data_IF_498539359803
#
_entry.id   IF_498539359803
#
_cell.length_a   1.000
_cell.length_b   1.000
_cell.length_c   1.000
_cell.angle_alpha   90.00
_cell.angle_beta   90.00
_cell.angle_gamma   90.00
#
_symmetry.space_group_name_H-M   'P 1'
#
loop_
_entity.id
_entity.type
_entity.pdbx_description
1 polymer ?
#
# COMPACT_ATOMS: atom_id res chain seq x y z
N UNK A 1 1.09 -28.43 6.01
CA UNK A 1 1.61 -27.56 6.60
C UNK A 1 3.59 -27.43 6.34
N UNK A 2 3.71 -26.27 5.51
CA UNK A 2 5.14 -25.98 5.39
C UNK A 2 5.35 -24.22 5.18
N UNK A 3 5.90 -24.12 6.33
CA UNK A 3 6.01 -22.59 6.75
C UNK A 3 6.93 -21.73 5.50
N UNK A 4 6.14 -20.38 5.23
CA UNK A 4 6.77 -18.99 4.27
C UNK A 4 7.86 -19.00 4.54
N UNK A 5 9.16 -19.12 3.73
CA UNK A 5 10.84 -19.20 4.22
C UNK A 5 10.50 -17.20 4.05
N UNK A 6 10.74 -17.29 5.78
CA UNK A 6 11.17 -15.21 6.12
C UNK A 6 12.32 -15.02 5.66
N UNK A 7 12.62 -14.50 4.50
CA UNK A 7 13.44 -13.79 4.19
C UNK A 7 14.62 -13.36 5.17
N UNK A 8 16.13 -13.75 5.36
CA UNK A 8 16.60 -13.71 6.06
C UNK A 8 17.37 -12.22 5.93
N UNK A 9 18.23 -11.55 6.42
CA UNK A 9 19.25 -10.86 6.35
C UNK A 9 20.11 -10.96 6.00
N UNK A 10 20.91 -9.87 5.23
CA UNK A 10 22.29 -10.02 4.51
C UNK A 10 23.06 -11.02 6.00
N UNK A 11 22.77 -10.71 7.23
CA UNK A 11 23.53 -11.54 8.24
C UNK A 11 23.24 -12.88 9.50
N UNK A 12 22.02 -13.01 8.69
CA UNK A 12 21.42 -14.55 9.19
C UNK A 12 20.87 -14.80 10.22
N UNK A 13 20.14 -13.25 11.01
CA UNK A 13 19.15 -13.48 11.80
C UNK A 13 17.58 -13.16 11.13
N UNK A 14 16.32 -13.86 12.10
CA UNK A 14 15.15 -13.34 11.59
C UNK A 14 15.11 -12.18 11.76
N UNK A 15 14.63 -10.79 10.53
CA UNK A 15 14.23 -9.76 10.65
C UNK A 15 13.25 -9.32 12.31
N UNK A 16 13.85 -8.66 12.73
CA UNK A 16 13.07 -7.84 13.84
C UNK A 16 11.44 -7.13 13.53
N UNK A 17 10.58 -7.86 13.86
CA UNK A 17 8.90 -6.97 13.50
C UNK A 17 9.01 -5.73 14.84
N UNK A 18 8.41 -5.20 13.64
CA UNK A 18 8.04 -3.53 14.74
C UNK A 18 6.52 -3.39 15.08
N UNK A 19 5.90 -2.14 15.87
CA UNK A 19 4.98 -1.92 16.15
C UNK A 19 3.97 -0.91 15.30
N UNK A 20 2.98 -0.69 14.96
CA UNK A 20 2.00 0.33 13.76
C UNK A 20 2.17 1.79 14.42
N UNK A 21 1.63 2.57 13.39
CA UNK A 21 1.72 3.92 14.33
C UNK A 21 0.31 3.93 14.90
N UNK A 22 -1.16 2.71 14.96
CA UNK A 22 -1.44 2.63 15.58
C UNK A 22 -1.74 2.13 16.77
N UNK A 23 -0.98 1.10 17.24
CA UNK A 23 -0.32 0.67 18.26
C UNK A 23 -0.05 1.68 19.25
N UNK A 24 1.15 2.48 19.15
CA UNK A 24 1.71 3.69 19.07
C UNK A 24 0.84 4.66 19.83
N UNK A 25 -0.19 4.83 19.43
CA UNK A 25 -1.24 5.84 19.46
C UNK A 25 -1.72 5.52 20.55
N UNK A 26 -2.24 3.83 20.98
CA UNK A 26 -2.95 3.54 21.68
C UNK A 26 -2.39 3.38 22.72
N UNK A 27 -1.14 2.81 23.13
CA UNK A 27 0.18 3.08 23.96
C UNK A 27 0.01 4.22 24.45
N UNK A 28 0.10 5.77 23.93
CA UNK A 28 0.40 7.02 24.14
C UNK A 28 -0.99 7.44 24.67
N UNK A 29 -2.27 6.98 24.16
CA UNK A 29 -3.44 7.39 24.26
C UNK A 29 -3.97 6.74 26.11
N UNK A 30 -3.76 5.48 26.12
CA UNK A 30 -3.68 5.09 27.43
C UNK A 30 -2.77 5.69 28.31
N UNK A 31 -1.45 5.38 28.42
CA UNK A 31 -0.71 6.43 28.93
C UNK A 31 -0.96 7.50 29.30
N UNK A 32 -1.28 8.25 28.67
CA UNK A 32 -2.11 9.66 28.89
C UNK A 32 -3.17 9.72 30.07
N UNK A 33 -4.03 9.03 29.81
CA UNK A 33 -5.44 8.64 30.38
C UNK A 33 -5.05 8.27 31.81
N UNK A 34 -4.16 6.94 32.27
CA UNK A 34 -3.56 6.78 33.19
C UNK A 34 -2.89 8.03 34.24
N UNK A 35 -2.28 8.68 33.27
CA UNK A 35 -1.76 9.83 34.16
C UNK A 35 -2.82 10.70 34.74
N UNK A 36 -4.10 11.26 33.87
CA UNK A 36 -5.09 11.72 34.81
C UNK A 36 -5.61 11.52 36.11
N UNK A 37 -5.69 9.78 36.43
CA UNK A 37 -5.88 8.98 37.42
C UNK A 37 -4.76 8.95 38.35
N UNK A 38 -3.88 8.24 37.79
CA UNK A 38 -2.63 8.47 38.68
C UNK A 38 -1.32 8.80 38.37
N UNK A 39 -0.79 10.44 38.93
CA UNK A 39 0.13 11.38 38.50
C UNK A 39 1.33 10.48 39.04
N UNK A 40 1.78 9.31 39.50
CA UNK A 40 2.83 8.68 39.57
C UNK A 40 2.49 7.72 38.64
N UNK A 41 1.93 7.38 37.80
CA UNK A 41 2.02 6.18 37.16
C UNK A 41 3.30 6.06 36.99
N UNK A 42 3.33 4.64 35.85
CA UNK A 42 4.77 3.92 35.40
C UNK A 42 5.35 4.55 34.52
N UNK A 43 6.45 4.38 33.71
CA UNK A 43 7.16 5.45 32.61
C UNK A 43 6.95 4.10 31.51
N UNK A 44 6.19 2.95 31.59
CA UNK A 44 5.90 2.03 30.76
C UNK A 44 4.32 1.53 30.62
N UNK A 45 3.72 1.24 29.64
CA UNK A 45 2.12 0.85 29.59
C UNK A 45 2.51 -0.60 28.49
N UNK A 46 1.42 -0.99 28.72
CA UNK A 46 1.03 -2.47 28.36
C UNK A 46 -0.61 -1.98 27.65
N UNK A 47 -0.52 -2.91 25.96
CA UNK A 47 -1.32 -2.54 25.49
C UNK A 47 -1.76 -4.19 24.99
N UNK A 48 -3.25 -4.22 25.09
CA UNK A 48 -3.71 -5.66 24.13
C UNK A 48 -3.57 -5.26 22.15
N UNK A 49 -3.08 -5.99 21.73
CA UNK A 49 -3.02 -5.79 19.86
C UNK A 49 -4.22 -7.06 19.65
N UNK A 50 -4.48 -6.37 18.14
CA UNK A 50 -6.16 -7.10 17.53
C UNK A 50 -5.39 -8.27 17.45
N UNK A 51 -4.00 -8.83 17.36
CA UNK A 51 -3.06 -10.14 17.19
C UNK A 51 -3.35 -11.40 18.64
N UNK A 52 -3.61 -10.37 19.78
CA UNK A 52 -3.77 -11.00 20.98
C UNK A 52 -2.52 -10.75 22.06
N UNK A 53 -1.51 -10.17 21.17
CA UNK A 53 -0.41 -9.88 21.64
C UNK A 53 -0.04 -8.51 23.11
N UNK A 54 0.28 -8.93 23.81
CA UNK A 54 0.48 -7.74 25.37
C UNK A 54 1.68 -6.67 24.88
N UNK A 55 2.70 -6.26 23.72
CA UNK A 55 3.27 -5.46 24.12
C UNK A 55 3.40 -4.57 24.70
N UNK A 56 4.62 -4.11 25.50
CA UNK A 56 4.75 -3.04 26.55
C UNK A 56 6.00 -1.88 25.46
N UNK A 57 5.52 -0.74 26.03
CA UNK A 57 5.78 0.66 25.34
C UNK A 57 6.06 1.53 26.65
N UNK A 58 7.70 2.22 26.32
CA UNK A 58 8.05 2.96 26.99
C UNK A 58 7.55 4.31 26.40
N UNK A 59 7.00 5.26 27.41
CA UNK A 59 6.05 6.38 27.53
C UNK A 59 6.86 7.63 27.70
N UNK A 60 6.55 8.58 26.73
CA UNK A 60 7.71 10.06 27.07
C UNK A 60 6.17 10.85 27.75
N UNK A 61 6.46 10.88 28.83
CA UNK A 61 5.30 11.57 29.42
C UNK A 61 5.86 13.97 29.14
N UNK A 62 4.69 14.12 28.26
CA UNK A 62 4.91 15.57 28.38
C UNK A 62 4.02 16.16 29.38
N UNK A 63 3.38 17.09 29.05
CA UNK A 63 2.34 18.09 30.06
C UNK A 63 0.83 17.45 30.79
N UNK A 64 0.55 17.19 31.90
CA UNK A 64 -0.49 17.09 32.56
C UNK A 64 -1.39 18.51 33.29
N UNK A 65 -2.77 18.02 33.29
CA UNK A 65 -3.69 18.81 34.26
C UNK A 65 -4.62 18.29 34.88
N UNK A 66 -5.67 18.99 35.13
CA UNK A 66 -6.33 18.38 36.36
C UNK A 66 -7.44 17.39 35.17
N UNK A 67 -7.84 17.93 34.42
CA UNK A 67 -8.92 17.07 33.80
C UNK A 67 -8.58 16.24 32.19
N UNK A 68 -7.23 16.49 31.61
CA UNK A 68 -6.26 16.00 30.64
C UNK A 68 -4.40 16.08 31.26
N UNK A 69 -4.26 14.43 30.24
CA UNK A 69 -3.17 14.54 29.93
C UNK A 69 -2.41 14.23 28.49
N UNK A 70 -1.02 14.05 28.46
CA UNK A 70 0.21 14.63 27.30
C UNK A 70 0.81 12.99 27.25
N UNK A 71 0.71 12.22 26.42
CA UNK A 71 1.90 11.33 26.71
C UNK A 71 1.90 10.67 25.10
N UNK A 72 3.81 10.41 24.74
CA UNK A 72 3.98 10.08 23.83
C UNK A 72 4.37 8.18 23.47
N UNK A 73 4.80 8.00 22.49
CA UNK A 73 5.61 6.64 22.19
C UNK A 73 6.24 7.10 20.35
N UNK A 74 7.99 6.23 21.11
CA UNK A 74 8.27 6.92 20.19
C UNK A 74 8.07 5.41 19.50
N UNK A 75 8.00 5.27 17.67
CA UNK A 75 7.54 4.27 17.13
C UNK A 75 8.84 3.87 16.91
N UNK A 76 8.75 2.30 16.84
CA UNK A 76 9.60 0.78 16.44
C UNK A 76 9.40 0.61 15.59
N UNK A 77 9.60 0.43 14.11
CA UNK A 77 8.98 -0.23 13.17
C UNK A 77 10.01 -1.61 12.78
N UNK A 78 11.06 -1.66 14.09
CA UNK A 78 11.96 -3.10 13.45
C UNK A 78 12.74 -2.45 12.33
N UNK A 79 12.98 -4.05 11.77
CA UNK A 79 13.75 -4.14 10.48
C UNK A 79 13.12 -3.62 9.49
N UNK A 80 11.83 -3.35 9.42
CA UNK A 80 10.93 -2.62 8.06
C UNK A 80 11.41 -0.99 7.89
N UNK A 81 11.86 -0.93 6.38
CA UNK A 81 12.22 0.42 5.96
C UNK A 81 11.11 1.45 6.26
N UNK A 82 10.40 1.54 7.30
CA UNK A 82 8.93 2.04 7.29
C UNK A 82 9.36 3.54 7.42
N UNK A 83 8.90 4.84 6.71
CA UNK A 83 9.34 5.99 7.03
C UNK A 83 8.64 6.91 8.81
N UNK A 84 8.06 6.71 8.88
CA UNK A 84 7.66 6.48 10.53
C UNK A 84 8.26 6.42 11.74
N UNK A 85 9.49 5.16 11.19
CA UNK A 85 10.25 4.54 12.47
C UNK A 85 11.10 5.25 12.96
N UNK A 86 11.66 5.37 13.96
CA UNK A 86 11.92 6.64 15.12
C UNK A 86 10.77 8.00 15.44
N UNK A 87 9.48 8.22 14.89
CA UNK A 87 8.73 8.99 14.83
C UNK A 87 8.08 8.90 16.28
N UNK A 88 7.69 10.45 17.00
CA UNK A 88 7.15 10.46 18.05
C UNK A 88 5.57 10.33 17.79
N UNK A 89 4.85 9.27 18.72
CA UNK A 89 3.63 9.46 18.38
C UNK A 89 2.65 10.05 19.51
N UNK A 90 2.13 10.97 19.40
CA UNK A 90 1.70 11.80 20.78
C UNK A 90 0.39 11.78 20.82
N UNK A 91 -0.32 11.40 22.20
CA UNK A 91 -1.46 11.50 22.02
C UNK A 91 -1.83 12.31 23.58
N UNK A 92 -3.00 13.46 23.29
CA UNK A 92 -3.47 14.17 24.20
C UNK A 92 -4.90 13.81 24.36
N UNK A 93 -4.59 13.61 26.03
CA UNK A 93 -6.43 13.01 26.33
C UNK A 93 -7.05 13.74 27.01
N UNK A 94 -8.18 14.16 26.97
CA UNK A 94 -9.12 14.81 28.07
C UNK A 94 -10.17 14.45 28.42
N UNK A 95 -10.63 13.93 29.53
CA UNK A 95 -12.11 13.24 30.05
C UNK A 95 -13.32 14.08 29.99
N UNK A 96 -13.77 13.66 30.44
CA UNK A 96 -15.58 13.95 29.64
C UNK A 96 -16.49 13.69 30.39
N UNK A 97 -17.48 13.83 30.63
CA UNK A 97 -18.95 13.14 30.84
C UNK A 97 -19.75 12.79 29.80
N UNK A 98 -19.44 13.13 28.81
CA UNK A 98 -20.48 13.58 27.31
C UNK A 98 -20.33 12.03 27.06
N UNK A 99 -20.58 10.93 26.41
CA UNK A 99 -20.97 9.88 26.46
C UNK A 99 -20.10 9.49 24.73
N UNK A 100 -18.79 8.86 25.01
CA UNK A 100 -17.95 8.37 23.75
C UNK A 100 -16.84 8.97 23.61
N UNK A 101 -15.75 8.43 22.47
CA UNK A 101 -14.67 8.97 22.06
C UNK A 101 -14.51 9.40 21.32
N UNK A 102 -14.53 10.93 20.95
CA UNK A 102 -13.98 11.72 20.08
C UNK A 102 -12.76 11.51 19.57
N UNK A 103 -12.44 11.84 18.42
CA UNK A 103 -11.22 11.68 17.90
C UNK A 103 -10.45 13.14 17.05
N UNK A 104 -9.52 13.41 16.98
CA UNK A 104 -9.04 14.78 16.78
C UNK A 104 -7.74 14.73 15.89
N UNK A 105 -7.59 15.32 15.11
CA UNK A 105 -6.00 15.44 14.46
C UNK A 105 -4.92 16.54 14.87
N UNK A 106 -4.08 16.47 15.68
CA UNK A 106 -3.06 17.18 15.80
C UNK A 106 -2.45 17.51 14.94
N UNK A 107 -1.61 18.07 15.06
CA UNK A 107 -0.32 18.32 13.96
C UNK A 107 0.34 17.33 13.58
N UNK A 108 0.59 16.87 12.34
CA UNK A 108 1.20 16.09 11.43
C UNK A 108 0.29 14.55 11.00
N UNK A 109 -0.90 14.91 11.82
CA UNK A 109 -1.51 13.70 11.41
C UNK A 109 -2.32 13.94 9.91
N UNK A 110 -2.76 13.94 9.05
CA UNK A 110 -3.26 14.08 8.03
C UNK A 110 -5.28 13.92 8.54
N UNK A 111 -5.97 14.88 7.77
CA UNK A 111 -7.57 14.87 7.39
C UNK A 111 -7.67 14.68 6.41
N UNK A 112 -8.65 13.85 5.77
CA UNK A 112 -9.44 13.04 5.21
C UNK A 112 -10.25 14.43 4.52
N UNK A 113 -9.43 14.66 2.90
CA UNK A 113 -10.10 15.82 1.72
C UNK A 113 -10.43 15.08 0.58
N UNK A 114 -10.49 13.64 0.53
CA UNK A 114 -11.34 13.46 -0.55
C UNK A 114 -11.95 11.96 -0.24
N UNK A 115 -13.01 11.14 -1.05
CA UNK A 115 -13.67 10.40 -0.63
C UNK A 115 -13.45 8.86 -1.51
N UNK A 116 -13.64 7.78 -0.03
CA UNK A 116 -13.42 6.72 -0.68
C UNK A 116 -12.24 6.07 0.00
N UNK A 117 -11.49 6.40 0.90
CA UNK A 117 -10.64 6.06 1.82
C UNK A 117 -11.86 5.16 3.70
N UNK A 118 -11.55 4.47 4.36
CA UNK A 118 -12.69 4.17 5.21
C UNK A 118 -12.78 5.24 5.94
N UNK A 119 -13.05 6.07 6.09
CA UNK A 119 -12.98 7.60 6.83
C UNK A 119 -13.71 8.79 5.96
N UNK A 120 -14.73 8.99 6.37
CA UNK A 120 -15.65 10.30 5.72
C UNK A 120 -14.31 11.48 5.63
N UNK A 121 -14.81 12.34 4.45
CA UNK A 121 -14.48 13.45 4.37
C UNK A 121 -14.29 14.57 5.45
N UNK A 122 -13.36 15.08 5.90
CA UNK A 122 -12.87 15.82 6.97
C UNK A 122 -12.87 15.26 8.62
N UNK A 123 -12.95 13.95 8.29
CA UNK A 123 -12.36 13.43 9.25
C UNK A 123 -10.96 12.93 9.88
N UNK A 124 -10.49 13.08 10.67
CA UNK A 124 -9.05 13.00 11.21
C UNK A 124 -8.35 11.25 10.88
N UNK A 125 -7.12 11.84 10.03
CA UNK A 125 -6.86 10.01 10.08
C UNK A 125 -6.48 8.80 10.50
N UNK A 126 -6.88 8.71 11.49
CA UNK A 126 -7.16 7.76 12.60
C UNK A 126 -8.00 6.54 12.58
N UNK A 127 -7.27 5.69 11.38
CA UNK A 127 -8.36 4.52 10.50
C UNK A 127 -9.52 3.23 11.30
N UNK A 128 -10.08 2.79 11.39
CA UNK A 128 -11.16 2.41 12.24
C UNK A 128 -10.63 1.11 13.51
N UNK A 129 -9.26 0.79 13.29
CA UNK A 129 -8.90 -0.83 14.02
C UNK A 129 -8.01 0.20 14.87
N UNK A 130 -7.05 1.37 14.20
CA UNK A 130 -6.71 2.08 15.53
C UNK A 130 -7.67 2.96 17.04
N UNK A 131 -8.66 3.49 16.10
CA UNK A 131 -10.04 3.87 17.29
C UNK A 131 -10.35 3.18 17.92
N UNK A 132 -10.47 1.86 17.27
CA UNK A 132 -10.95 0.36 17.84
C UNK A 132 -10.39 0.43 19.50
N UNK A 133 -8.85 0.22 18.64
CA UNK A 133 -7.77 -0.60 20.00
C UNK A 133 -8.09 1.05 21.17
N UNK A 134 -7.67 2.23 20.68
CA UNK A 134 -7.76 3.34 21.75
C UNK A 134 -9.48 2.86 22.63
N UNK A 135 -11.01 3.20 22.29
CA UNK A 135 -11.52 2.79 22.46
C UNK A 135 -11.33 1.84 23.67
N UNK A 136 -11.45 0.35 23.05
CA UNK A 136 -11.26 -0.41 23.76
C UNK A 136 -10.34 -0.76 25.13
N UNK A 137 -9.26 0.81 25.35
CA UNK A 137 -8.50 0.40 26.49
C UNK A 137 -8.86 1.33 27.25
N UNK A 138 -9.72 2.49 26.26
CA UNK A 138 -9.75 3.63 27.18
C UNK A 138 -10.97 3.16 28.46
N UNK A 139 -12.42 3.01 27.31
CA UNK A 139 -13.44 2.96 27.73
C UNK A 139 -13.51 2.29 28.93
N UNK A 140 -13.10 1.24 29.44
CA UNK A 140 -13.04 0.34 30.88
C UNK A 140 -12.57 1.51 31.84
N UNK A 141 -11.32 1.98 31.72
CA UNK A 141 -10.49 2.85 32.48
C UNK A 141 -11.73 4.08 32.88
N UNK A 142 -12.17 4.69 32.02
CA UNK A 142 -13.06 6.17 31.85
C UNK A 142 -14.05 5.49 32.93
N UNK A 143 -14.64 4.56 32.61
CA UNK A 143 -15.76 3.83 33.39
C UNK A 143 -15.38 3.89 34.68
N UNK A 144 -14.19 3.09 35.20
CA UNK A 144 -13.82 3.14 36.70
C UNK A 144 -13.91 4.73 37.29
N UNK A 145 -13.30 5.13 36.92
CA UNK A 145 -13.14 6.96 37.40
C UNK A 145 -14.12 7.27 37.25
N UNK A 146 -15.59 7.27 36.69
CA UNK A 146 -16.44 8.10 36.89
C UNK A 146 -17.20 9.20 35.48
N UNK A 147 -16.45 8.52 34.88
CA UNK A 147 -16.25 9.38 33.18
C UNK A 147 -16.66 8.87 32.00
N UNK A 148 -17.68 8.91 31.47
CA UNK A 148 -18.73 8.54 29.99
C UNK A 148 -17.66 9.04 28.82
N UNK A 149 -17.14 9.65 28.93
CA UNK A 149 -16.35 9.48 27.44
C UNK A 149 -15.04 10.14 27.54
N UNK A 150 -14.35 10.83 26.60
CA UNK A 150 -12.93 11.32 26.38
C UNK A 150 -12.85 11.71 24.91
N UNK A 151 -11.91 13.38 24.91
CA UNK A 151 -11.42 13.93 23.47
C UNK A 151 -10.16 13.57 23.47
N UNK A 152 -9.64 12.28 22.01
CA UNK A 152 -8.54 11.98 22.02
C UNK A 152 -7.63 13.00 20.61
N UNK A 153 -6.94 13.63 20.88
CA UNK A 153 -6.12 14.75 20.15
C UNK A 153 -4.90 13.69 19.85
N UNK A 154 -4.48 13.06 18.76
CA UNK A 154 -3.00 12.38 18.28
C UNK A 154 -2.31 13.40 17.47
N UNK A 155 -0.96 13.69 17.85
CA UNK A 155 -0.29 14.62 16.66
C UNK A 155 1.28 13.29 16.75
N UNK A 156 1.88 14.08 15.02
CA UNK A 156 2.99 13.80 15.32
C UNK A 156 3.99 14.54 15.01
N UNK A 157 4.73 14.90 15.49
CA UNK A 157 6.03 15.65 14.93
C UNK A 157 6.95 15.88 14.06
N UNK A 158 6.67 16.45 13.20
CA UNK A 158 6.95 16.28 11.31
C UNK A 158 6.52 15.48 10.47
N UNK A 159 5.24 15.15 11.53
CA UNK A 159 4.48 14.13 9.95
C UNK A 159 4.08 14.56 8.58
N UNK A 160 3.80 15.89 8.76
CA UNK A 160 3.75 16.60 7.51
C UNK A 160 5.06 16.28 6.28
N UNK A 161 6.40 16.53 6.76
CA UNK A 161 7.15 15.90 6.27
C UNK A 161 7.46 14.52 5.78
N UNK A 162 7.23 13.70 6.45
CA UNK A 162 7.01 12.64 6.21
C UNK A 162 5.99 12.04 5.94
N UNK A 163 4.72 12.59 5.18
CA UNK A 163 3.58 12.62 4.65
C UNK A 163 4.07 12.71 3.29
N UNK A 164 5.27 13.29 2.51
CA UNK A 164 5.68 13.59 1.41
C UNK A 164 6.37 12.30 1.07
N UNK A 165 6.86 11.74 1.61
CA UNK A 165 7.46 10.03 1.35
C UNK A 165 6.35 9.10 1.57
N UNK A 166 4.97 9.55 1.17
CA UNK A 166 3.80 8.31 1.34
C UNK A 166 3.17 8.94 -0.41
N UNK A 167 2.38 7.76 -0.39
CA UNK A 167 1.20 8.28 -1.39
C UNK A 167 -0.20 9.32 -0.86
N UNK A 168 -0.44 9.62 0.51
CA UNK A 168 -1.33 10.02 1.59
C UNK A 168 -1.55 10.93 0.53
N UNK A 169 -0.71 12.17 0.02
CA UNK A 169 -1.64 13.33 -0.63
C UNK A 169 -1.98 13.19 -1.74
N UNK A 170 -1.67 12.31 -2.15
CA UNK A 170 -2.46 11.50 -3.57
C UNK A 170 -3.82 11.36 -3.31
N UNK A 171 -4.25 10.30 -2.44
CA UNK A 171 -5.03 9.89 -1.68
C UNK A 171 -6.15 10.81 -0.91
N UNK A 172 -5.87 11.63 -0.89
CA UNK A 172 -6.79 13.27 -0.73
C UNK A 172 -6.33 13.63 1.67
N UNK A 173 -5.06 12.00 1.39
CA UNK A 173 -4.71 12.54 3.36
C UNK A 173 -3.74 14.16 3.53
N UNK A 174 -4.35 14.73 3.71
CA UNK A 174 -3.73 16.59 3.71
C UNK A 174 -3.17 16.83 5.40
N UNK A 175 -1.83 17.11 5.63
CA UNK A 175 -1.31 17.69 6.43
C UNK A 175 -0.68 16.72 7.50
N UNK A 176 -0.56 15.72 6.57
CA UNK A 176 0.12 15.11 8.01
C UNK A 176 0.10 12.68 7.36
N UNK A 177 0.56 12.59 8.51
CA UNK A 177 0.32 10.38 8.07
C UNK A 177 -0.91 10.14 8.48
N UNK A 178 -1.08 9.04 8.10
CA UNK A 178 -2.34 8.27 8.56
C UNK A 178 -1.83 7.47 10.19
N UNK A 179 -2.52 7.48 10.65
CA UNK A 179 -2.32 6.26 12.27
C UNK A 179 -3.05 5.29 11.99
N UNK A 180 -2.69 4.05 11.10
CA UNK A 180 -2.83 3.02 10.95
C UNK A 180 -2.52 1.58 11.47
N UNK A 181 -2.91 0.62 11.18
CA UNK A 181 -2.28 -0.67 11.50
C UNK A 181 -3.21 -1.90 11.83
N UNK A 182 -3.80 -2.99 11.50
CA UNK A 182 -4.61 -3.83 11.40
C UNK A 182 -4.49 -4.99 12.47
N UNK A 183 -3.64 -5.08 12.76
CA UNK A 183 -2.58 -6.12 13.48
C UNK A 183 -2.11 -5.53 14.69
N UNK A 184 -1.84 -4.13 14.67
CA UNK A 184 -0.86 -3.59 15.88
C UNK A 184 0.67 -3.94 15.93
N UNK A 185 1.15 -4.67 15.01
CA UNK A 185 2.82 -5.22 14.80
C UNK A 185 2.71 -4.58 12.78
N UNK A 186 4.02 -4.52 12.83
CA UNK A 186 4.72 -4.56 11.37
C UNK A 186 5.71 -5.40 11.24
N UNK A 187 5.33 -5.91 10.12
CA UNK A 187 6.40 -6.81 9.20
C UNK A 187 7.03 -6.07 8.13
N UNK A 188 8.46 -6.63 8.15
CA UNK A 188 10.16 -5.87 7.27
C UNK A 188 9.16 -6.77 5.94
N UNK A 189 9.52 -5.73 4.95
CA UNK A 189 8.68 -6.07 3.63
C UNK A 189 7.66 -6.28 3.71
N UNK A 190 6.72 -6.41 4.48
CA UNK A 190 5.09 -6.63 4.36
C UNK A 190 4.28 -6.69 3.29
N UNK A 191 4.21 -7.38 2.33
CA UNK A 191 3.37 -7.50 1.08
C UNK A 191 1.94 -7.49 0.56
N UNK A 192 1.27 -7.17 2.45
CA UNK A 192 0.35 -7.47 2.87
C UNK A 192 -0.22 -5.25 3.07
N UNK A 193 0.57 -4.80 3.43
CA UNK A 193 0.64 -3.49 3.34
C UNK A 193 0.70 -2.60 2.38
N UNK A 194 1.79 -3.48 1.38
CA UNK A 194 1.76 -2.33 0.19
C UNK A 194 0.26 -3.15 -0.86
N UNK A 195 0.04 -4.48 -0.69
CA UNK A 195 -1.31 -4.74 -1.24
C UNK A 195 -2.42 -4.11 -1.08
N UNK A 196 -2.55 -3.34 0.54
CA UNK A 196 -3.56 -2.79 1.24
C UNK A 196 -3.16 -0.97 0.18
N UNK A 197 -2.65 -0.32 0.00
CA UNK A 197 -2.12 1.02 -0.70
C UNK A 197 -2.66 0.67 -1.85
N UNK A 198 -2.45 -0.41 -2.90
CA UNK A 198 -3.19 -0.21 -4.07
C UNK A 198 -4.24 -0.68 -4.38
N UNK A 199 -4.98 -1.36 -3.36
CA UNK A 199 -6.53 -1.02 -3.41
C UNK A 199 -7.31 0.23 -2.79
N UNK A 200 -6.90 0.65 -1.60
CA UNK A 200 -7.05 2.23 -1.26
C UNK A 200 -6.92 3.05 -2.41
N UNK A 201 -6.13 2.84 -2.88
CA UNK A 201 -5.78 3.79 -4.52
C UNK A 201 -7.51 3.30 -5.60
N UNK A 202 -7.04 2.65 -5.91
CA UNK A 202 -8.64 1.78 -6.62
C UNK A 202 -10.02 2.32 -6.48
N UNK A 203 -9.78 2.36 -4.67
CA UNK A 203 -11.07 2.47 -4.25
C UNK A 203 -11.79 4.06 -4.16
N UNK A 204 -10.37 4.99 -4.24
CA UNK A 204 -10.54 6.28 -4.18
C UNK A 204 -10.25 7.07 -5.34
N UNK A 205 -10.20 6.44 -6.55
CA UNK A 205 -10.61 6.77 -7.66
C UNK A 205 -11.77 6.32 -8.39
N UNK A 206 -12.20 5.43 -7.90
CA UNK A 206 -13.77 4.63 -7.80
C UNK A 206 -14.77 5.87 -7.59
N UNK A 207 -14.27 6.26 -6.20
CA UNK A 207 -15.05 7.05 -5.33
C UNK A 207 -15.21 8.47 -5.89
N UNK A 208 -14.25 9.25 -6.74
CA UNK A 208 -14.32 10.15 -7.34
C UNK A 208 -15.01 10.18 -8.55
N UNK A 209 -15.91 9.16 -9.35
CA UNK A 209 -16.20 8.09 -10.30
C UNK A 209 -15.08 8.37 -11.79
N UNK A 210 -14.15 7.91 -11.30
CA UNK A 210 -13.12 7.77 -12.43
C UNK A 210 -13.40 6.35 -12.69
N UNK A 211 -13.30 6.05 -14.18
CA UNK A 211 -13.42 4.93 -14.41
C UNK A 211 -12.04 4.39 -15.70
N UNK A 212 -11.28 5.13 -15.70
CA UNK A 212 -10.32 4.69 -16.22
C UNK A 212 -8.99 4.85 -15.38
N UNK A 213 -8.20 3.71 -14.79
CA UNK A 213 -6.83 4.11 -14.13
C UNK A 213 -6.18 3.27 -14.59
N UNK A 214 -4.90 3.52 -14.44
CA UNK A 214 -3.39 3.10 -15.03
C UNK A 214 -2.48 2.56 -13.96
N UNK A 215 -2.07 1.15 -13.63
CA UNK A 215 -1.69 0.82 -12.97
C UNK A 215 -0.13 0.47 -13.70
N UNK A 216 0.55 0.87 -12.70
CA UNK A 216 2.01 0.76 -13.04
C UNK A 216 3.20 0.32 -11.96
N UNK A 217 3.92 -0.39 -12.86
CA UNK A 217 5.33 -1.28 -12.23
C UNK A 217 6.22 -0.79 -11.42
N UNK A 218 6.22 0.49 -11.52
CA UNK A 218 7.14 1.49 -10.41
C UNK A 218 7.40 3.09 -11.02
N UNK A 219 7.69 3.35 -10.12
CA UNK A 219 7.93 4.73 -10.67
C UNK A 219 8.53 5.69 -11.86
N UNK A 220 9.62 4.60 -12.50
CA UNK A 220 9.37 5.32 -14.44
C UNK A 220 8.48 4.54 -15.32
N UNK A 221 7.43 3.97 -14.91
CA UNK A 221 6.88 3.11 -15.35
C UNK A 221 5.59 4.26 -14.87
N UNK A 222 5.22 4.71 -13.79
CA UNK A 222 4.50 5.62 -13.20
C UNK A 222 4.74 7.37 -14.39
N UNK A 223 5.61 7.31 -13.93
CA UNK A 223 6.49 9.35 -14.83
C UNK A 223 5.48 9.20 -16.35
N UNK A 224 6.03 8.02 -17.25
CA UNK A 224 6.04 7.83 -18.27
C UNK A 224 4.49 7.81 -18.44
N UNK A 225 3.56 7.03 -17.74
CA UNK A 225 2.10 6.98 -17.87
C UNK A 225 1.59 8.38 -17.71
N UNK A 226 2.06 8.93 -16.62
CA UNK A 226 1.36 10.66 -16.82
C UNK A 226 1.84 11.27 -17.54
N UNK A 227 3.03 11.35 -18.40
CA UNK A 227 3.21 11.95 -19.50
C UNK A 227 2.09 11.69 -20.29
N UNK A 228 2.29 10.11 -20.56
CA UNK A 228 1.04 9.56 -22.10
C UNK A 228 -0.77 10.26 -21.55
N UNK A 229 -0.67 10.47 -20.63
CA UNK A 229 -2.05 10.62 -19.69
C UNK A 229 -1.83 11.77 -19.50
N UNK A 230 -1.53 12.69 -19.65
CA UNK A 230 -1.77 14.09 -18.91
C UNK A 230 -2.88 14.84 -18.87
N UNK A 231 -4.06 14.74 -19.43
CA UNK A 231 -5.39 14.56 -18.78
C UNK A 231 -6.04 13.68 -17.56
N UNK A 232 -5.15 13.00 -17.39
CA UNK A 232 -6.05 12.54 -16.60
C UNK A 232 -5.45 12.84 -14.57
N UNK A 233 -6.51 12.54 -14.05
CA UNK A 233 -6.13 13.37 -12.75
C UNK A 233 -4.97 12.20 -12.13
N UNK A 234 -4.33 12.76 -11.37
CA UNK A 234 -2.96 11.78 -10.05
C UNK A 234 -3.64 10.48 -9.64
N UNK A 235 -4.77 10.84 -8.94
CA UNK A 235 -5.81 9.63 -8.52
C UNK A 235 -5.88 8.40 -9.32
N UNK A 236 -5.83 8.25 -10.41
CA UNK A 236 -5.99 7.35 -11.55
C UNK A 236 -4.53 6.45 -11.76
N UNK A 237 -3.53 7.18 -11.50
CA UNK A 237 -1.94 6.17 -11.20
C UNK A 237 -1.69 5.97 -10.18
N UNK A 238 -1.68 4.68 -10.09
CA UNK A 238 -1.40 3.78 -9.05
C UNK A 238 0.11 2.98 -9.23
N UNK A 239 1.25 3.21 -8.46
CA UNK A 239 1.86 1.98 -8.43
C UNK A 239 1.60 0.53 -7.61
N UNK A 240 1.62 -0.15 -8.80
CA UNK A 240 0.90 -1.27 -8.13
C UNK A 240 1.94 -2.64 -8.06
N UNK A 241 3.32 -1.64 -8.81
CA UNK A 241 4.48 -2.72 -8.65
C UNK A 241 4.14 -4.61 -8.60
N UNK A 242 4.36 -5.73 -8.01
CA UNK A 242 4.14 -6.84 -7.68
C UNK A 242 2.53 -7.07 -7.67
N UNK A 243 1.98 -6.02 -7.37
CA UNK A 243 0.25 -6.31 -7.09
C UNK A 243 -0.30 -5.95 -7.84
N UNK A 244 0.01 -6.30 -9.03
CA UNK A 244 -1.02 -5.64 -10.26
C UNK A 244 -2.32 -6.41 -10.40
N UNK A 245 -2.30 -7.60 -9.84
CA UNK A 245 -3.42 -8.81 -9.86
C UNK A 245 -4.12 -8.05 -8.81
N UNK A 246 -3.64 -7.48 -7.27
CA UNK A 246 -4.70 -6.84 -6.41
C UNK A 246 -5.24 -5.31 -6.98
N UNK A 247 -4.64 -5.06 -7.68
CA UNK A 247 -5.07 -3.85 -8.67
C UNK A 247 -6.44 -4.58 -9.52
N UNK A 248 -6.50 -5.26 -10.22
CA UNK A 248 -7.16 -5.54 -10.95
C UNK A 248 -8.38 -6.15 -10.65
N UNK A 249 -8.22 -7.10 -9.16
CA UNK A 249 -9.31 -7.42 -8.57
C UNK A 249 -10.21 -6.30 -7.86
N UNK A 250 -9.35 -5.34 -7.48
CA UNK A 250 -9.90 -3.97 -6.66
C UNK A 250 -10.83 -3.15 -8.06
N UNK A 251 -10.14 -3.33 -8.82
CA UNK A 251 -10.60 -2.48 -10.34
C UNK A 251 -11.77 -3.57 -10.69
N UNK A 252 -12.41 -4.13 -10.98
CA UNK A 252 -13.09 -5.10 -11.00
C UNK A 252 -14.28 -4.96 -9.61
N UNK A 253 -14.61 -5.04 -8.56
CA UNK A 253 -14.76 -5.01 -7.15
C UNK A 253 -15.58 -3.45 -7.04
N UNK A 254 -14.62 -2.41 -7.70
CA UNK A 254 -14.85 -1.17 -7.52
C UNK A 254 -15.67 -0.99 -9.12
N UNK A 255 -16.07 -1.41 -10.30
CA UNK A 255 -16.66 -1.02 -11.09
C UNK A 255 -15.74 0.08 -12.27
N UNK A 256 -14.29 -0.55 -12.52
CA UNK A 256 -13.75 0.57 -13.48
C UNK A 256 -14.19 0.13 -14.46
N UNK A 257 -14.41 0.71 -15.44
CA UNK A 257 -14.50 0.68 -16.82
C UNK A 257 -13.17 0.46 -18.08
N UNK A 258 -11.86 0.76 -17.32
CA UNK A 258 -11.04 0.45 -18.18
C UNK A 258 -10.03 0.65 -17.03
N UNK A 259 -9.31 -0.08 -17.50
CA UNK A 259 -7.42 -0.48 -16.65
C UNK A 259 -6.14 -0.58 -18.06
N UNK A 260 -5.28 0.64 -18.11
CA UNK A 260 -4.29 0.51 -18.29
C UNK A 260 -3.39 -0.13 -17.54
N UNK A 261 -2.66 -1.25 -18.00
CA UNK A 261 -1.14 -1.67 -17.62
C UNK A 261 0.39 -1.30 -18.23
N UNK A 262 0.69 -0.19 -17.49
CA UNK A 262 2.07 -0.02 -18.24
C UNK A 262 3.07 -0.27 -17.27
N UNK A 263 3.72 -0.96 -18.30
CA UNK A 263 4.83 -1.88 -17.81
C UNK A 263 6.56 -2.13 -18.69
N UNK A 264 7.31 -2.66 -17.79
CA UNK A 264 8.43 -2.88 -18.26
C UNK A 264 8.68 -4.30 -18.88
N UNK A 265 9.81 -4.75 -20.31
CA UNK A 265 9.55 -6.25 -19.91
C UNK A 265 9.62 -7.19 -19.57
N UNK A 266 10.26 -7.19 -18.19
CA UNK A 266 10.38 -8.17 -17.47
C UNK A 266 9.15 -8.48 -16.63
N UNK A 267 8.24 -7.27 -16.66
CA UNK A 267 6.96 -7.67 -16.10
C UNK A 267 5.86 -8.04 -17.01
N UNK A 268 6.00 -7.54 -18.14
CA UNK A 268 5.29 -8.10 -19.48
C UNK A 268 5.00 -9.20 -19.53
N UNK A 269 6.37 -9.80 -19.90
CA UNK A 269 6.39 -11.59 -19.95
C UNK A 269 5.79 -12.17 -19.09
N UNK A 270 6.14 -11.93 -17.58
CA UNK A 270 5.19 -12.91 -16.94
C UNK A 270 3.84 -12.79 -16.87
N UNK A 271 2.99 -11.54 -17.14
CA UNK A 271 1.36 -11.14 -17.18
C UNK A 271 0.96 -12.13 -18.61
N UNK A 272 1.99 -12.16 -19.60
CA UNK A 272 1.76 -12.53 -20.46
C UNK A 272 1.37 -14.34 -20.27
N UNK A 273 2.30 -14.71 -19.26
CA UNK A 273 2.14 -16.07 -18.83
C UNK A 273 1.30 -16.24 -17.80
N UNK A 274 0.33 -15.26 -17.77
CA UNK A 274 -1.06 -15.84 -16.56
C UNK A 274 -0.68 -15.55 -15.08
N UNK A 275 0.89 -15.13 -14.57
CA UNK A 275 1.76 -14.61 -13.38
C UNK A 275 1.11 -13.21 -13.38
N UNK A 276 -0.33 -13.46 -12.29
CA UNK A 276 -0.72 -11.63 -12.12
C UNK A 276 -0.25 -10.77 -10.93
N UNK A 277 0.30 -12.03 -9.93
CA UNK A 277 1.13 -11.45 -8.59
C UNK A 277 2.80 -11.46 -8.97
N UNK A 278 3.10 -10.93 -9.35
CA UNK A 278 5.00 -11.11 -10.53
C UNK A 278 5.47 -11.26 -9.23
N UNK A 279 5.37 -11.41 -8.32
CA UNK A 279 6.76 -11.59 -7.19
C UNK A 279 6.37 -12.70 -5.96
N UNK A 280 5.35 -12.95 -6.27
CA UNK A 280 4.18 -14.04 -5.00
C UNK A 280 4.52 -15.58 -5.32
N UNK A 281 5.07 -15.76 -6.15
CA UNK A 281 5.18 -17.14 -6.97
C UNK A 281 6.63 -17.77 -7.31
N UNK A 282 7.56 -17.04 -6.83
CA UNK A 282 9.05 -17.31 -7.66
C UNK A 282 8.77 -18.13 -8.80
N UNK A 283 7.80 -17.65 -9.72
CA UNK A 283 7.92 -18.36 -11.34
C UNK A 283 8.65 -17.25 -11.67
N UNK A 284 9.91 -18.09 -12.86
CA UNK A 284 10.32 -17.58 -13.61
C UNK A 284 9.33 -17.22 -15.06
N UNK A 285 10.60 -16.50 -15.61
CA UNK A 285 9.29 -16.23 -16.79
C UNK A 285 9.68 -17.66 -17.95
N UNK A 286 8.62 -17.62 -18.28
CA UNK A 286 8.18 -19.00 -19.12
C UNK A 286 8.46 -18.81 -20.55
N UNK A 287 9.57 -18.93 -21.28
CA UNK A 287 10.41 -18.11 -22.29
C UNK A 287 10.36 -19.29 -23.51
N UNK A 288 9.91 -20.24 -22.90
CA UNK A 288 9.60 -21.64 -24.22
C UNK A 288 7.89 -21.01 -24.37
N UNK A 289 7.01 -20.73 -23.43
CA UNK A 289 5.82 -20.68 -24.20
C UNK A 289 5.59 -18.84 -25.02
N UNK A 290 6.88 -18.19 -25.11
CA UNK A 290 7.11 -17.04 -25.07
C UNK A 290 7.31 -17.24 -26.95
N UNK A 291 8.40 -17.89 -26.87
CA UNK A 291 8.78 -18.40 -28.27
C UNK A 291 7.69 -19.25 -29.58
N UNK A 292 7.29 -19.77 -28.41
CA UNK A 292 5.76 -20.66 -29.35
C UNK A 292 4.92 -19.31 -29.76
N UNK A 293 5.17 -17.75 -29.05
CA UNK A 293 4.12 -17.21 -29.80
C UNK A 293 4.93 -16.85 -31.13
N UNK A 294 6.28 -15.93 -30.51
CA UNK A 294 6.84 -16.03 -31.64
C UNK A 294 7.15 -17.03 -32.95
N UNK A 295 6.98 -18.24 -32.93
CA UNK A 295 6.77 -19.31 -34.03
C UNK A 295 5.83 -19.16 -34.71
N UNK A 296 4.85 -18.83 -33.89
CA UNK A 296 3.41 -18.97 -35.12
C UNK A 296 3.39 -16.95 -35.59
N UNK A 297 4.39 -16.36 -35.76
CA UNK A 297 4.83 -15.23 -36.84
C UNK A 297 6.04 -14.88 -37.24
N UNK A 298 6.84 -16.04 -36.98
CA UNK A 298 7.93 -16.11 -37.86
C UNK A 298 8.42 -17.62 -37.60
N UNK A 299 8.72 -18.32 -38.48
CA UNK A 299 8.90 -19.40 -38.91
C UNK A 299 10.76 -19.65 -39.00
N UNK A 300 10.96 -19.16 -38.02
CA UNK A 300 12.41 -18.89 -37.89
C UNK A 300 13.15 -20.02 -36.29
N UNK A 301 13.52 -21.10 -36.66
CA UNK A 301 13.73 -22.15 -35.64
C UNK A 301 14.98 -21.10 -35.02
N UNK A 302 15.93 -20.76 -35.35
CA UNK A 302 17.60 -20.43 -34.65
C UNK A 302 16.63 -18.86 -33.45
N UNK A 303 15.92 -18.07 -34.15
CA UNK A 303 14.94 -17.21 -33.43
C UNK A 303 14.22 -17.67 -32.53
N UNK A 304 13.46 -18.51 -32.41
CA UNK A 304 12.81 -19.66 -31.60
C UNK A 304 13.40 -20.25 -30.63
N UNK A 305 14.47 -20.79 -30.85
CA UNK A 305 15.62 -21.18 -29.63
C UNK A 305 15.95 -20.70 -28.72
N UNK A 306 16.68 -19.22 -29.66
CA UNK A 306 17.38 -18.69 -29.30
C UNK A 306 16.10 -17.39 -27.82
N UNK A 307 14.99 -17.29 -28.09
CA UNK A 307 14.35 -16.48 -27.13
C UNK A 307 13.55 -17.63 -26.18
N UNK A 308 13.46 -19.22 -26.26
CA UNK A 308 13.42 -20.25 -25.38
C UNK A 308 14.38 -19.83 -24.55
N UNK A 309 16.23 -20.25 -24.45
CA UNK A 309 16.94 -19.53 -24.12
C UNK A 309 17.73 -18.56 -23.01
N UNK A 310 16.28 -17.55 -23.35
CA UNK A 310 16.34 -16.13 -22.84
C UNK A 310 16.57 -16.39 -21.14
N UNK A 311 17.26 -15.66 -20.59
CA UNK A 311 17.24 -15.97 -19.04
C UNK A 311 16.62 -13.98 -18.56
N UNK A 312 16.06 -13.10 -19.25
CA UNK A 312 15.69 -12.07 -18.79
C UNK A 312 14.73 -11.15 -19.92
N UNK A 313 13.98 -10.48 -19.89
CA UNK A 313 13.06 -10.08 -20.71
C UNK A 313 14.21 -8.98 -21.75
N UNK A 314 15.01 -8.69 -21.49
CA UNK A 314 16.05 -7.74 -21.47
C UNK A 314 16.92 -8.21 -22.71
N UNK A 315 16.68 -9.56 -22.70
CA UNK A 315 17.60 -10.31 -23.04
C UNK A 315 16.77 -10.80 -24.67
N UNK A 316 15.55 -10.85 -24.31
CA UNK A 316 14.60 -11.62 -25.47
C UNK A 316 14.20 -9.88 -26.16
N UNK A 317 14.41 -8.59 -25.82
CA UNK A 317 14.29 -7.49 -26.48
C UNK A 317 15.56 -7.43 -27.39
N UNK A 318 16.84 -8.31 -27.10
CA UNK A 318 18.23 -8.15 -27.98
C UNK A 318 18.14 -9.17 -28.82
N UNK A 319 17.54 -9.55 -28.66
CA UNK A 319 17.45 -11.15 -29.78
C UNK A 319 16.64 -10.80 -31.06
N UNK A 320 15.53 -10.05 -30.47
CA UNK A 320 14.89 -9.62 -32.07
C UNK A 320 15.17 -8.43 -32.62
N UNK A 321 16.15 -8.19 -33.44
CA UNK A 321 16.87 -7.13 -34.03
C UNK A 321 16.03 -5.98 -35.44
N UNK A 322 15.23 -7.01 -35.94
CA UNK A 322 14.27 -6.84 -36.90
C UNK A 322 13.19 -5.50 -36.31
N UNK A 323 13.12 -4.44 -36.74
CA UNK A 323 12.07 -3.71 -36.53
C UNK A 323 10.59 -3.87 -36.14
N UNK A 324 10.27 -4.04 -37.41
CA UNK A 324 8.94 -4.23 -37.41
C UNK A 324 8.08 -5.60 -37.03
N UNK A 325 8.95 -6.75 -37.70
CA UNK A 325 8.84 -7.90 -36.51
C UNK A 325 9.08 -7.23 -35.05
N UNK A 326 10.09 -7.13 -34.31
CA UNK A 326 10.16 -6.68 -33.03
C UNK A 326 9.07 -6.06 -32.37
N UNK A 327 8.28 -5.25 -33.43
CA UNK A 327 7.17 -4.54 -32.84
C UNK A 327 5.95 -5.19 -32.58
N UNK A 328 5.57 -5.96 -34.13
CA UNK A 328 4.79 -7.07 -33.94
C UNK A 328 4.10 -7.55 -32.66
N UNK A 329 5.60 -8.50 -32.57
CA UNK A 329 5.61 -9.71 -31.77
C UNK A 329 5.82 -9.07 -30.16
N UNK A 330 6.06 -8.07 -30.29
CA UNK A 330 5.88 -6.99 -28.62
C UNK A 330 4.53 -6.84 -28.37
N UNK A 331 3.89 -6.57 -29.54
CA UNK A 331 2.25 -6.39 -29.35
C UNK A 331 1.54 -7.86 -29.59
N UNK A 332 1.86 -8.37 -29.58
CA UNK A 332 1.44 -9.80 -29.46
C UNK A 332 1.63 -10.34 -27.55
N UNK A 333 2.81 -10.12 -27.14
CA UNK A 333 2.80 -10.23 -25.74
C UNK A 333 1.92 -9.29 -24.36
N UNK A 334 1.96 -8.29 -25.56
CA UNK A 334 0.93 -7.15 -24.69
C UNK A 334 0.06 -7.74 -24.84
N UNK A 335 -0.98 -8.12 -26.18
CA UNK A 335 -2.04 -8.73 -26.37
C UNK A 335 -2.62 -10.22 -24.86
N UNK A 336 -1.28 -11.13 -25.06
CA UNK A 336 -1.30 -12.12 -24.42
C UNK A 336 -1.71 -11.59 -23.02
N UNK A 337 -0.98 -10.53 -22.56
CA UNK A 337 -0.84 -9.91 -21.14
C UNK A 337 -2.61 -9.44 -20.55
N UNK A 338 -3.12 -8.93 -21.87
CA UNK A 338 -4.07 -8.42 -21.69
C UNK A 338 -5.34 -9.09 -21.88
N UNK A 339 -5.33 -10.00 -22.36
CA UNK A 339 -6.62 -11.63 -22.02
C UNK A 339 -6.60 -11.94 -20.40
N UNK A 340 -4.97 -12.25 -20.56
CA UNK A 340 -4.97 -12.94 -19.09
C UNK A 340 -5.59 -12.21 -18.19
N UNK A 341 -4.92 -11.06 -17.72
CA UNK A 341 -5.81 -9.65 -16.90
C UNK A 341 -7.34 -9.94 -17.33
N UNK A 342 -7.72 -9.89 -18.00
CA UNK A 342 -9.35 -9.44 -18.58
C UNK A 342 -9.88 -10.82 -18.06
N UNK A 343 -9.19 -12.23 -18.29
CA UNK A 343 -9.84 -13.37 -17.26
C UNK A 343 -9.57 -12.90 -15.90
N UNK A 344 -8.67 -12.66 -15.51
CA UNK A 344 -8.13 -12.66 -14.19
C UNK A 344 -9.11 -11.35 -13.34
N UNK A 345 -9.44 -10.35 -14.06
CA UNK A 345 -10.83 -9.75 -13.74
C UNK A 345 -12.17 -9.63 -13.60
N UNK A 346 -12.17 -11.01 -14.09
CA UNK A 346 -13.52 -12.05 -14.30
C UNK A 346 -14.10 -11.23 -15.70
N UNK A 347 -13.60 -10.46 -16.74
CA UNK A 347 -14.49 -10.01 -17.96
C UNK A 347 -14.96 -8.94 -17.80
N UNK A 348 -14.79 -8.16 -16.25
CA UNK A 348 -15.70 -7.05 -15.70
C UNK A 348 -15.27 -5.79 -16.48
N UNK A 349 -14.00 -5.56 -16.91
CA UNK A 349 -12.78 -4.55 -17.44
C UNK A 349 -12.39 -4.51 -18.38
N UNK A 350 -12.21 -3.28 -19.30
CA UNK A 350 -11.28 -3.36 -20.60
C UNK A 350 -9.95 -3.88 -20.09
N UNK A 351 -9.09 -4.17 -20.86
CA UNK A 351 -7.64 -4.02 -20.31
C UNK A 351 -7.17 -3.51 -21.24
N UNK A 352 -6.17 -2.40 -21.49
CA UNK A 352 -5.16 -2.07 -21.95
C UNK A 352 -3.31 -2.39 -21.37
N UNK A 353 -2.64 -2.68 -22.23
CA UNK A 353 -1.27 -2.92 -21.81
C UNK A 353 -0.22 -2.19 -22.77
N UNK A 354 0.52 -1.77 -22.09
CA UNK A 354 1.80 -0.66 -22.62
C UNK A 354 3.25 -0.78 -22.13
N UNK A 355 3.70 -1.26 -23.25
CA UNK A 355 5.28 -2.03 -22.83
C UNK A 355 5.81 -0.60 -23.33
N UNK A 356 6.83 0.15 -22.52
CA UNK A 356 7.77 0.80 -22.66
C UNK A 356 9.08 0.77 -22.19
N UNK A 357 10.20 1.14 -22.96
CA UNK A 357 11.02 1.13 -22.71
C UNK A 357 11.95 2.39 -21.60
N UNK A 358 13.32 2.17 -21.06
CA UNK A 358 14.44 2.82 -20.03
C UNK A 358 14.04 4.54 -20.30
N UNK A 359 13.94 4.47 -22.02
CA UNK A 359 13.83 6.02 -21.98
C UNK A 359 12.32 6.30 -22.31
N UNK A 360 10.98 5.73 -21.96
CA UNK A 360 9.97 6.20 -22.02
C UNK A 360 9.25 5.98 -23.64
N UNK A 361 9.85 5.42 -24.33
CA UNK A 361 9.51 4.77 -25.30
C UNK A 361 8.94 4.12 -25.37
N UNK A 362 6.99 3.87 -26.03
CA UNK A 362 6.21 2.92 -26.09
C UNK A 362 6.96 1.83 -27.12
N UNK A 363 7.40 1.04 -26.70
CA UNK A 363 7.53 -0.83 -27.54
C UNK A 363 6.91 -1.72 -28.37
N UNK A 364 5.09 -1.45 -27.82
CA UNK A 364 4.28 -2.80 -27.78
C UNK A 364 2.98 -1.55 -26.99
N UNK A 365 2.04 -2.09 -27.81
CA UNK A 365 0.80 -2.08 -26.74
C UNK A 365 -0.59 -2.80 -27.52
N UNK A 366 -1.18 -3.20 -26.53
CA UNK A 366 -2.57 -4.06 -27.25
C UNK A 366 -3.65 -3.83 -26.21
N UNK A 367 -5.10 -4.06 -26.76
CA UNK A 367 -6.23 -3.95 -25.64
C UNK A 367 -7.11 -4.88 -26.24
N UNK A 368 -7.79 -5.32 -24.69
CA UNK A 368 -8.72 -6.71 -25.03
C UNK A 368 -10.15 -6.17 -23.93
N UNK A 369 -10.99 -6.79 -24.43
CA UNK A 369 -12.24 -6.31 -24.30
C UNK A 369 -13.06 -4.95 -24.43
N UNK A 370 -14.18 -4.63 -24.11
CA UNK A 370 -15.18 -3.95 -24.97
C UNK A 370 -15.40 -2.48 -23.66
N UNK A 371 -15.04 -1.56 -24.34
CA UNK A 371 -15.39 -0.14 -23.35
C UNK A 371 -16.65 0.40 -23.35
#
# INVERSE_FOLDING_TARGET
>A
MTVTKIRQSQHGRELRKGYTTGACATAAALGALTRIFEPASAAEISILLPIGERPTFSLLHHQAGKDFAIAGVIKDAGDDPDCTHGAEIIAKVRVSHSPGIRFFAGFGVATITLPGLELDVGEPAINPVPRQMIKSHLVPLLSHHGFSGADVTISVPGGEVLAKQTIGERLGLQGGISILGTRGTVHPYSTSAYAASVRQGVQVAAKQNLRHMVLTTGSRTEKQAMIIHCGLPQTSFIQAGDFIGVGLRASAKYAMTHVELVVMIGKLCKLACGTMMTHVTGRQVDFERLAILLNSQCDDPSLTESIAQARTGRQLLSIVEHQEFKQAFLSDICQQAAIHSFNYAHEKIAISVRLIDFDGTTLGQATHGDY
#
